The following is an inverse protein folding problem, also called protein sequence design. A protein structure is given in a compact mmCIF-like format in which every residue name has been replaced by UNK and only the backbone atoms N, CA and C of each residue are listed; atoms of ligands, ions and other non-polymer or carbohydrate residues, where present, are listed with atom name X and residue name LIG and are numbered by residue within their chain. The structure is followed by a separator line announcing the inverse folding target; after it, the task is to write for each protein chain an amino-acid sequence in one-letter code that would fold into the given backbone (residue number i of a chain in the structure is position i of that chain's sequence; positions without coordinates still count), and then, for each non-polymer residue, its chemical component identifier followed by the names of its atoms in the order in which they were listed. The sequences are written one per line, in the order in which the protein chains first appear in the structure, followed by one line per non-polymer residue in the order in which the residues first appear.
data_IF_542391344275
#
_entry.id   IF_542391344275
#
_cell.length_a   1.000
_cell.length_b   1.000
_cell.length_c   1.000
_cell.angle_alpha   90.00
_cell.angle_beta   90.00
_cell.angle_gamma   90.00
#
_symmetry.space_group_name_H-M   'P 1'
#
loop_
_entity.id
_entity.type
_entity.pdbx_description
1 polymer ?
#
# COMPACT_ATOMS: atom_id res chain seq x y z
N UNK A 1 20.03 -14.68 -14.58
CA UNK A 1 19.18 -13.41 -13.20
C UNK A 1 19.81 -12.66 -13.42
N UNK A 2 18.93 -11.63 -13.55
CA UNK A 2 18.88 -10.31 -13.57
C UNK A 2 18.46 -9.93 -11.94
N UNK A 3 19.41 -9.03 -11.44
CA UNK A 3 19.12 -8.21 -10.62
C UNK A 3 18.45 -6.89 -10.66
N UNK A 4 17.65 -7.31 -10.37
CA UNK A 4 16.54 -6.21 -9.74
C UNK A 4 17.86 -4.84 -9.69
N UNK A 5 17.57 -3.94 -10.23
CA UNK A 5 18.79 -2.61 -9.70
C UNK A 5 17.42 -1.88 -8.76
N UNK A 6 18.70 -1.54 -7.56
CA UNK A 6 18.01 -0.45 -6.48
C UNK A 6 17.50 0.47 -7.30
N UNK A 7 16.17 1.04 -7.06
CA UNK A 7 15.61 2.28 -7.35
C UNK A 7 15.04 3.21 -6.32
N UNK A 8 15.54 4.69 -6.59
CA UNK A 8 14.64 5.60 -5.84
C UNK A 8 13.53 5.73 -5.93
N UNK A 9 12.67 6.28 -4.99
CA UNK A 9 10.82 6.82 -5.76
C UNK A 9 11.21 7.23 -6.72
N UNK A 10 11.64 8.43 -7.22
CA UNK A 10 11.50 9.17 -8.61
C UNK A 10 12.10 8.28 -9.82
N UNK A 11 13.34 7.39 -9.49
CA UNK A 11 13.32 6.45 -10.46
C UNK A 11 12.22 5.55 -10.62
N UNK A 12 11.76 4.58 -9.76
CA UNK A 12 10.73 4.36 -9.84
C UNK A 12 9.54 4.48 -10.54
N UNK A 13 8.94 5.71 -9.85
CA UNK A 13 7.21 6.27 -10.43
C UNK A 13 7.94 6.75 -11.96
N UNK A 14 8.96 7.46 -12.35
CA UNK A 14 9.10 7.32 -13.85
C UNK A 14 9.52 6.32 -14.54
N UNK A 15 9.60 4.92 -14.77
CA UNK A 15 9.54 3.88 -15.05
C UNK A 15 8.09 3.70 -15.49
N UNK A 16 6.77 3.55 -14.43
CA UNK A 16 5.92 3.16 -13.78
C UNK A 16 4.96 4.07 -14.69
N UNK A 17 5.27 5.47 -14.62
CA UNK A 17 4.85 6.40 -15.69
C UNK A 17 4.85 5.94 -17.14
N UNK A 18 6.13 5.59 -17.61
CA UNK A 18 6.54 5.42 -18.82
C UNK A 18 5.50 4.16 -18.70
N UNK A 19 5.61 2.86 -18.29
CA UNK A 19 5.08 1.76 -18.44
C UNK A 19 3.48 2.35 -19.04
N UNK A 20 2.62 3.10 -18.05
CA UNK A 20 1.36 3.20 -17.66
C UNK A 20 1.12 3.96 -19.02
N UNK A 21 1.70 4.95 -19.27
CA UNK A 21 2.05 5.41 -20.44
C UNK A 21 1.44 5.22 -21.80
N UNK A 22 2.53 3.79 -22.12
CA UNK A 22 2.73 3.00 -23.26
C UNK A 22 1.16 1.79 -23.35
N UNK A 23 1.07 1.66 -21.95
CA UNK A 23 -0.30 0.70 -21.80
C UNK A 23 -1.88 1.60 -21.96
N UNK A 24 -1.74 2.91 -21.94
CA UNK A 24 -3.12 3.74 -22.06
C UNK A 24 -3.09 4.01 -23.85
N UNK A 25 -2.27 4.41 -23.88
CA UNK A 25 -2.04 4.53 -25.59
C UNK A 25 -2.16 3.44 -26.46
N UNK A 26 -1.75 2.29 -26.06
CA UNK A 26 -1.82 0.75 -26.79
C UNK A 26 -3.17 0.45 -27.28
N UNK A 27 -3.82 0.63 -25.44
CA UNK A 27 -5.50 -0.20 -24.93
C UNK A 27 -6.24 1.13 -25.52
N UNK A 28 -5.77 2.09 -25.59
CA UNK A 28 -6.50 3.39 -26.48
C UNK A 28 -7.66 3.69 -24.73
N UNK A 29 -6.86 3.72 -23.50
CA UNK A 29 -7.50 3.91 -22.61
C UNK A 29 -7.68 5.17 -22.14
N UNK A 30 -8.44 5.77 -21.34
CA UNK A 30 -8.89 7.20 -20.90
C UNK A 30 -7.53 7.19 -19.83
N UNK A 31 -7.44 8.69 -20.16
CA UNK A 31 -5.81 8.97 -19.82
C UNK A 31 -5.47 10.33 -19.50
N UNK A 32 -4.62 11.17 -18.54
CA UNK A 32 -4.35 12.51 -18.76
C UNK A 32 -2.90 12.29 -17.62
N UNK A 33 -2.42 13.20 -18.33
CA UNK A 33 -0.40 13.49 -17.43
C UNK A 33 -0.67 14.33 -16.17
N UNK A 34 0.03 14.36 -15.75
CA UNK A 34 -0.14 15.18 -14.25
C UNK A 34 1.21 16.21 -14.56
N UNK A 35 0.66 17.73 -14.56
CA UNK A 35 2.00 18.65 -14.60
C UNK A 35 3.18 18.39 -13.96
N UNK A 36 4.63 18.47 -14.43
CA UNK A 36 5.62 18.73 -13.56
C UNK A 36 6.55 18.13 -13.95
N UNK A 37 7.96 18.23 -12.99
CA UNK A 37 8.86 17.09 -13.80
C UNK A 37 8.70 15.78 -13.45
N UNK A 38 7.96 15.24 -12.82
CA UNK A 38 7.64 13.63 -12.03
C UNK A 38 6.05 13.98 -12.42
N UNK A 39 5.72 13.77 -14.00
CA UNK A 39 4.55 13.73 -14.28
C UNK A 39 4.32 12.04 -13.97
N UNK A 40 2.90 11.95 -13.96
CA UNK A 40 2.17 10.76 -13.17
C UNK A 40 1.08 10.35 -14.17
N UNK A 41 0.51 8.79 -15.04
CA UNK A 41 -0.22 8.64 -15.75
C UNK A 41 -1.29 8.89 -14.35
N UNK A 42 -2.19 9.66 -14.98
CA UNK A 42 -4.15 9.43 -14.39
C UNK A 42 -4.97 8.70 -15.21
N UNK A 43 -5.40 7.89 -14.91
CA UNK A 43 -6.34 7.51 -15.35
C UNK A 43 -7.97 7.65 -15.32
N UNK A 44 -8.69 7.69 -16.13
CA UNK A 44 -10.21 7.92 -15.96
C UNK A 44 -10.90 6.04 -16.38
N UNK A 45 -11.92 6.79 -15.99
CA UNK A 45 -12.88 5.63 -16.54
C UNK A 45 -13.69 6.48 -18.04
N UNK A 46 -13.80 5.31 -18.60
CA UNK A 46 -14.32 5.75 -20.24
C UNK A 46 -15.64 5.52 -20.28
N UNK A 47 -16.09 6.05 -21.33
CA UNK A 47 -17.52 5.58 -21.61
C UNK A 47 -18.51 3.94 -21.76
N UNK A 48 -16.94 3.03 -22.19
CA UNK A 48 -17.42 1.89 -21.99
C UNK A 48 -17.34 1.06 -20.66
N UNK A 49 -17.03 1.96 -19.57
CA UNK A 49 -16.88 1.56 -18.40
C UNK A 49 -15.80 1.05 -18.00
N UNK A 50 -14.68 1.31 -18.81
CA UNK A 50 -13.27 0.77 -18.31
C UNK A 50 -12.27 1.84 -17.43
N UNK A 51 -11.61 1.64 -16.62
CA UNK A 51 -10.52 1.85 -16.11
C UNK A 51 -9.42 1.72 -16.04
N UNK A 52 -8.11 2.34 -16.73
CA UNK A 52 -6.89 1.79 -17.08
C UNK A 52 -5.76 1.86 -16.30
N UNK A 53 -6.64 2.56 -14.73
CA UNK A 53 -5.57 1.81 -13.66
C UNK A 53 -6.11 0.40 -13.39
N UNK A 54 -7.23 0.18 -13.39
CA UNK A 54 -7.90 -1.61 -12.43
C UNK A 54 -7.28 -2.37 -13.72
N UNK A 55 -7.05 -4.08 -13.42
CA UNK A 55 -7.82 -4.87 -13.72
C UNK A 55 -9.19 -4.72 -14.02
N UNK A 56 -9.39 -5.42 -15.45
CA UNK A 56 -11.40 -5.17 -15.82
C UNK A 56 -11.90 -6.28 -14.25
N UNK A 57 -11.17 -7.26 -14.03
CA UNK A 57 -11.76 -7.67 -13.12
C UNK A 57 -12.39 -7.40 -11.53
N UNK A 58 -11.15 -6.94 -11.30
CA UNK A 58 -10.66 -5.90 -10.09
C UNK A 58 -11.83 -5.43 -10.10
N UNK A 59 -11.48 -4.49 -11.42
CA UNK A 59 -12.45 -2.68 -11.32
C UNK A 59 -14.41 -3.63 -11.08
N UNK A 60 -14.74 -4.51 -11.89
CA UNK A 60 -15.95 -5.06 -11.73
C UNK A 60 -16.44 -5.04 -10.55
N UNK A 61 -15.65 -5.92 -9.71
CA UNK A 61 -15.71 -6.54 -8.58
C UNK A 61 -15.68 -5.10 -7.02
N UNK A 62 -14.57 -4.04 -7.53
CA UNK A 62 -14.40 -2.77 -6.79
C UNK A 62 -15.95 -2.03 -6.72
N UNK A 63 -16.59 -1.97 -7.97
CA UNK A 63 -17.94 -1.35 -8.49
C UNK A 63 -19.12 -1.59 -7.73
N UNK A 64 -19.18 -2.91 -7.80
CA UNK A 64 -20.62 -3.86 -7.55
C UNK A 64 -20.41 -4.14 -5.41
N UNK A 65 -19.41 -3.80 -5.38
CA UNK A 65 -19.22 -3.97 -3.59
C UNK A 65 -19.10 -2.44 -2.85
N UNK A 66 -20.46 -1.97 -2.23
CA UNK A 66 -20.31 -0.42 -1.73
C UNK A 66 -19.07 -0.21 -1.45
N UNK A 67 -18.46 -0.97 -0.29
CA UNK A 67 -17.51 -0.57 0.53
C UNK A 67 -16.41 -0.23 0.01
N UNK A 68 -15.89 -0.93 -1.23
CA UNK A 68 -15.19 -1.41 -1.92
C UNK A 68 -15.07 0.53 -2.97
N UNK A 69 -15.93 0.47 -3.83
CA UNK A 69 -16.54 1.45 -4.24
C UNK A 69 -16.43 2.84 -3.62
N UNK A 70 -16.85 2.94 -2.58
CA UNK A 70 -16.49 3.89 -1.64
C UNK A 70 -14.90 4.88 -2.02
N UNK A 71 -13.59 3.67 -1.91
CA UNK A 71 -12.03 4.06 -2.02
C UNK A 71 -11.96 4.56 -3.63
N UNK A 72 -12.68 4.44 -4.11
CA UNK A 72 -12.64 5.77 -5.55
C UNK A 72 -12.99 6.64 -5.76
N UNK A 73 -13.86 7.41 -4.51
CA UNK A 73 -14.46 8.81 -4.28
C UNK A 73 -12.95 9.83 -3.71
N UNK A 74 -11.84 9.15 -3.27
CA UNK A 74 -10.98 9.98 -2.55
C UNK A 74 -10.31 11.05 -3.63
N UNK A 75 -10.50 12.24 -3.33
CA UNK A 75 -10.07 13.16 -4.42
C UNK A 75 -8.29 13.47 -4.38
N UNK A 76 -7.22 13.29 -5.35
CA UNK A 76 -6.19 13.06 -5.59
C UNK A 76 -6.08 14.98 -5.47
N UNK A 77 -4.92 14.92 -4.27
CA UNK A 77 -4.12 16.25 -3.87
C UNK A 77 -3.67 17.01 -4.41
N UNK A 78 -3.39 16.75 -5.83
CA UNK A 78 -3.13 17.30 -7.17
C UNK A 78 -4.11 18.08 -7.60
N UNK A 79 -5.36 17.41 -7.56
CA UNK A 79 -7.09 17.93 -8.27
C UNK A 79 -6.64 19.32 -8.55
N UNK A 80 -6.68 20.18 -7.47
CA UNK A 80 -6.92 21.40 -7.34
C UNK A 80 -5.91 22.47 -8.07
N UNK A 81 -4.74 21.74 -8.35
CA UNK A 81 -3.78 22.66 -8.60
C UNK A 81 -3.46 21.70 -10.68
N UNK A 82 -4.05 20.44 -10.81
CA UNK A 82 -4.36 20.68 -11.97
C UNK A 82 -5.26 21.18 -12.72
N UNK A 83 -5.31 22.16 -13.64
CA UNK A 83 -6.47 21.95 -14.73
C UNK A 83 -6.59 21.02 -15.80
N UNK A 84 -6.91 20.06 -15.13
CA UNK A 84 -7.77 18.87 -15.32
C UNK A 84 -8.72 19.47 -16.26
N UNK A 85 -9.05 19.00 -17.31
CA UNK A 85 -9.91 18.91 -18.29
C UNK A 85 -11.62 19.49 -17.34
N UNK A 86 -12.22 20.19 -17.56
CA UNK A 86 -13.11 20.70 -16.94
C UNK A 86 -14.31 19.84 -16.55
N UNK A 87 -14.28 18.34 -17.10
CA UNK A 87 -15.23 17.55 -17.00
C UNK A 87 -14.58 16.42 -16.23
N UNK A 88 -13.01 16.42 -15.73
CA UNK A 88 -12.59 15.17 -14.63
C UNK A 88 -12.16 15.23 -13.37
N UNK A 89 -12.49 14.83 -12.37
CA UNK A 89 -12.11 15.63 -11.27
C UNK A 89 -10.99 14.29 -11.21
N UNK A 90 -9.79 14.43 -10.57
CA UNK A 90 -8.89 13.26 -10.52
C UNK A 90 -9.23 12.99 -9.10
N UNK A 91 -9.24 11.14 -9.06
CA UNK A 91 -9.31 10.65 -7.85
C UNK A 91 -7.88 10.28 -7.30
N UNK A 92 -7.06 10.01 -6.25
CA UNK A 92 -6.15 9.31 -5.76
C UNK A 92 -5.74 8.06 -6.24
N UNK A 93 -7.46 7.02 -6.62
CA UNK A 93 -6.78 5.99 -7.02
C UNK A 93 -6.61 5.85 -8.80
N UNK A 94 -6.64 6.69 -9.52
CA UNK A 94 -6.52 7.49 -10.85
C UNK A 94 -4.91 7.56 -11.35
N UNK A 95 -4.51 7.56 -10.06
CA UNK A 95 -2.53 7.26 -10.43
C UNK A 95 -2.14 6.08 -10.51
N UNK A 96 -1.56 6.08 -11.81
CA UNK A 96 -0.41 4.97 -11.88
C UNK A 96 0.47 4.63 -11.10
N UNK A 97 0.52 5.30 -9.69
CA UNK A 97 1.54 5.16 -8.79
C UNK A 97 1.37 4.45 -7.64
N UNK A 98 -0.16 4.65 -7.48
CA UNK A 98 -1.07 4.44 -5.89
C UNK A 98 -0.59 2.79 -5.55
N UNK A 99 0.01 3.46 -4.60
CA UNK A 99 -0.39 1.45 -4.07
C UNK A 99 -1.19 0.82 -3.47
N UNK A 100 -2.18 2.31 -2.89
CA UNK A 100 -3.71 1.61 -2.89
C UNK A 100 -4.15 0.99 -4.04
N UNK A 101 -4.20 1.29 -5.01
CA UNK A 101 -4.99 0.74 -6.50
C UNK A 101 -3.92 -0.37 -6.87
N UNK A 102 -2.75 -0.53 -6.52
CA UNK A 102 -2.37 -1.82 -6.72
C UNK A 102 -2.92 -2.94 -5.53
N UNK A 103 -2.88 -2.27 -4.61
CA UNK A 103 -3.63 -3.74 -3.10
C UNK A 103 -5.11 -4.03 -3.99
N UNK A 104 -5.91 -3.00 -4.25
CA UNK A 104 -7.73 -3.23 -4.68
C UNK A 104 -6.95 -3.95 -5.67
N UNK A 105 -6.30 -4.25 -6.90
CA UNK A 105 -6.25 -4.76 -7.51
C UNK A 105 -6.09 -6.19 -7.38
N UNK A 106 -5.09 -6.56 -6.12
CA UNK A 106 -5.01 -7.67 -5.77
C UNK A 106 -5.79 -8.27 -5.41
N UNK A 107 -6.45 -7.98 -4.65
CA UNK A 107 -6.94 -8.20 -3.23
C UNK A 107 -9.06 -8.06 -3.80
N UNK A 108 -8.99 -7.08 -4.50
CA UNK A 108 -10.74 -7.01 -4.76
C UNK A 108 -10.52 -7.75 -6.18
N UNK A 109 -9.77 -9.08 -7.03
CA UNK A 109 -9.43 -9.57 -8.29
C UNK A 109 -10.60 -11.33 -7.56
N UNK A 110 -11.25 -11.49 -8.88
CA UNK A 110 -12.19 -12.82 -8.32
C UNK A 110 -11.16 -13.78 -8.23
N UNK A 111 -10.46 -14.33 -8.95
CA UNK A 111 -8.97 -15.20 -8.60
C UNK A 111 -8.23 -14.95 -7.58
N UNK A 112 -8.48 -14.40 -6.67
CA UNK A 112 -7.67 -13.85 -5.71
C UNK A 112 -8.49 -13.68 -4.32
N UNK A 113 -9.77 -13.59 -4.75
CA UNK A 113 -10.94 -13.77 -3.50
C UNK A 113 -12.31 -14.06 -4.16
N UNK A 114 -13.16 -15.12 -4.02
CA UNK A 114 -13.83 -15.94 -4.79
C UNK A 114 -15.22 -15.91 -3.63
N UNK A 115 -16.43 -15.63 -3.90
CA UNK A 115 -17.46 -16.11 -2.81
C UNK A 115 -17.24 -16.00 -1.92
N UNK A 116 -16.15 -14.69 -1.20
CA UNK A 116 -16.09 -14.94 0.38
C UNK A 116 -14.77 -15.67 0.69
N UNK A 117 -14.32 -16.44 -0.11
CA UNK A 117 -12.97 -17.04 0.25
C UNK A 117 -11.77 -16.27 -0.50
N UNK A 118 -10.85 -16.48 0.08
CA UNK A 118 -9.59 -16.02 0.03
C UNK A 118 -8.66 -17.25 -0.47
N UNK A 119 -8.02 -17.22 -2.13
CA UNK A 119 -7.30 -17.54 -2.87
C UNK A 119 -6.28 -18.40 -1.14
N UNK A 120 -6.08 -19.98 -1.14
CA UNK A 120 -5.23 -20.53 -0.56
C UNK A 120 -3.72 -20.13 -0.31
N UNK A 121 -3.14 -20.14 -1.41
CA UNK A 121 -1.84 -19.72 -1.44
C UNK A 121 -1.54 -18.33 -1.06
N UNK A 122 -2.69 -17.27 -1.49
CA UNK A 122 -2.23 -15.77 -0.97
C UNK A 122 -2.72 -16.31 0.88
N UNK A 123 -3.31 -16.59 1.24
CA UNK A 123 -4.04 -17.10 2.53
C UNK A 123 -2.92 -17.80 3.37
N UNK A 124 -1.81 -18.97 2.68
CA UNK A 124 -0.99 -19.37 3.60
C UNK A 124 0.11 -17.85 4.22
N UNK A 125 -0.03 -17.89 2.54
CA UNK A 125 1.59 -16.67 2.42
C UNK A 125 1.57 -15.74 3.66
N UNK A 126 0.23 -15.35 3.67
CA UNK A 126 -0.01 -14.10 4.65
C UNK A 126 -0.51 -14.71 5.77
N UNK A 127 -0.39 -16.16 6.08
CA UNK A 127 -0.91 -16.28 7.25
C UNK A 127 -1.90 -16.10 8.30
N UNK A 128 -3.29 -15.90 7.12
CA UNK A 128 -4.23 -15.32 7.73
C UNK A 128 -5.46 -16.92 7.33
N UNK A 129 -6.90 -16.58 7.66
CA UNK A 129 -8.04 -17.55 7.47
C UNK A 129 -8.14 -17.10 6.11
N UNK A 130 -8.15 -18.21 5.41
CA UNK A 130 -9.33 -18.10 4.21
C UNK A 130 -10.68 -17.43 4.04
N UNK A 131 -11.25 -17.40 5.28
CA UNK A 131 -12.99 -16.90 5.16
C UNK A 131 -12.45 -15.67 5.48
N UNK A 132 -11.65 -15.12 5.48
CA UNK A 132 -11.71 -13.45 6.18
C UNK A 132 -12.04 -12.84 4.51
N UNK A 133 -12.50 -11.18 5.31
CA UNK A 133 -13.18 -10.42 4.27
C UNK A 133 -11.84 -9.16 3.87
N UNK A 134 -11.51 -8.36 3.19
CA UNK A 134 -10.60 -7.76 2.90
C UNK A 134 -11.39 -6.54 3.59
N UNK A 135 -11.28 -5.66 4.23
CA UNK A 135 -11.36 -4.50 4.30
C UNK A 135 -10.32 -3.15 4.43
N UNK A 136 -10.52 -2.32 3.77
CA UNK A 136 -9.66 -1.16 3.02
C UNK A 136 -9.90 0.26 3.63
N UNK A 137 -8.65 0.51 4.03
CA UNK A 137 -8.53 2.02 4.59
C UNK A 137 -9.22 1.86 6.16
N UNK A 138 -9.05 1.14 7.01
CA UNK A 138 -9.94 1.11 8.25
C UNK A 138 -9.05 1.83 9.64
N UNK A 139 -9.50 2.53 10.29
CA UNK A 139 -8.68 3.21 11.44
C UNK A 139 -8.88 2.36 12.89
N UNK A 140 -8.08 1.20 13.31
CA UNK A 140 -8.01 0.87 14.49
C UNK A 140 -8.09 1.15 15.60
N UNK A 141 -7.31 3.04 16.00
CA UNK A 141 -8.14 3.20 17.17
C UNK A 141 -6.33 3.12 17.97
N UNK A 142 -5.46 3.86 17.86
CA UNK A 142 -4.25 3.64 18.55
C UNK A 142 -4.63 4.32 19.84
N UNK A 143 -4.52 3.50 20.81
CA UNK A 143 -4.78 4.19 22.35
C UNK A 143 -3.38 4.80 22.33
N UNK A 144 -3.72 6.39 23.02
CA UNK A 144 -3.08 7.25 23.20
C UNK A 144 -2.98 7.87 25.28
N UNK A 145 -1.82 8.28 25.65
CA UNK A 145 -1.68 8.15 27.14
C UNK A 145 -2.92 8.91 27.73
N UNK A 146 -3.44 9.85 26.96
CA UNK A 146 -4.16 10.65 27.52
C UNK A 146 -5.79 10.51 27.00
N UNK A 147 -5.92 9.12 26.75
CA UNK A 147 -7.31 8.75 26.58
C UNK A 147 -8.14 8.76 25.30
N UNK A 148 -7.71 8.99 24.58
CA UNK A 148 -7.84 9.47 23.19
C UNK A 148 -6.99 8.42 22.21
N UNK A 149 -7.40 8.36 20.97
CA UNK A 149 -7.62 7.27 20.24
C UNK A 149 -7.10 8.20 18.88
N UNK A 150 -5.88 7.66 17.98
CA UNK A 150 -5.03 8.13 16.69
C UNK A 150 -6.10 7.12 16.27
N UNK A 151 -6.66 7.88 15.25
CA UNK A 151 -7.53 7.71 14.62
C UNK A 151 -6.92 7.29 12.38
N UNK A 152 -5.57 7.28 12.51
CA UNK A 152 -4.85 7.06 11.54
C UNK A 152 -5.14 5.68 10.65
N UNK A 153 -5.12 6.17 9.38
CA UNK A 153 -5.73 4.97 8.41
C UNK A 153 -4.46 3.93 8.30
N UNK A 154 -4.92 2.29 8.17
CA UNK A 154 -4.33 1.80 7.96
C UNK A 154 -4.73 0.56 6.21
N UNK A 155 -4.21 0.42 5.53
CA UNK A 155 -4.47 0.38 3.96
C UNK A 155 -5.27 -0.51 3.64
N UNK A 156 -5.33 -2.07 4.47
CA UNK A 156 -5.91 -3.11 4.43
C UNK A 156 -5.88 -3.80 6.05
N UNK A 157 -7.04 -4.31 6.40
CA UNK A 157 -7.58 -5.18 7.46
C UNK A 157 -7.68 -6.78 7.06
N UNK A 158 -7.22 -7.81 7.16
CA UNK A 158 -7.20 -9.09 6.69
C UNK A 158 -7.60 -10.15 7.65
N UNK A 159 -8.26 -10.51 8.28
CA UNK A 159 -8.63 -11.18 9.06
C UNK A 159 -7.73 -10.87 10.88
N UNK A 160 -6.88 -11.44 10.76
CA UNK A 160 -5.91 -11.47 11.95
C UNK A 160 -4.69 -10.27 11.58
N UNK A 161 -4.62 -9.73 10.37
CA UNK A 161 -3.32 -8.86 9.78
C UNK A 161 -4.26 -7.93 9.36
N UNK A 162 -3.25 -6.95 9.58
CA UNK A 162 -2.84 -5.31 9.08
C UNK A 162 -2.07 -5.70 8.18
N UNK A 163 -2.34 -4.94 7.16
CA UNK A 163 -1.56 -4.10 5.68
C UNK A 163 -1.12 -3.07 5.72
N UNK A 164 0.18 -2.46 5.23
CA UNK A 164 0.69 -1.45 4.74
C UNK A 164 1.05 -1.06 3.47
N UNK A 165 0.84 -0.54 2.64
CA UNK A 165 0.72 -1.06 1.25
C UNK A 165 1.90 0.46 0.63
N UNK A 166 3.36 -0.06 0.23
CA UNK A 166 4.09 1.21 -0.42
C UNK A 166 4.50 0.15 -2.25
N UNK A 167 4.57 1.53 -2.87
CA UNK A 167 4.95 0.97 -4.23
C UNK A 167 6.01 2.15 -4.62
N UNK A 168 5.75 3.84 -4.26
CA UNK A 168 6.44 4.46 -5.02
C UNK A 168 6.52 5.75 -3.92
N UNK A 169 5.85 5.54 -2.64
CA UNK A 169 6.39 6.24 -1.47
C UNK A 169 7.60 6.84 -1.20
N UNK A 170 8.11 8.27 -1.16
CA UNK A 170 9.47 8.76 -0.76
C UNK A 170 9.87 8.17 0.70
N UNK A 171 8.85 7.59 1.78
CA UNK A 171 8.85 7.20 3.14
C UNK A 171 8.07 6.50 4.06
N UNK A 172 8.13 6.35 5.06
CA UNK A 172 7.52 5.87 5.91
C UNK A 172 6.87 7.11 7.03
N UNK A 173 6.87 8.22 6.62
CA UNK A 173 6.90 9.45 7.19
C UNK A 173 8.13 9.38 8.21
N UNK A 174 8.10 10.94 8.91
CA UNK A 174 9.00 11.11 9.83
C UNK A 174 8.41 12.01 11.05
N UNK A 175 9.28 12.02 12.29
CA UNK A 175 8.28 12.60 13.00
C UNK A 175 8.98 13.06 14.49
N UNK A 176 8.72 13.96 15.04
CA UNK A 176 9.36 15.12 16.30
C UNK A 176 9.15 13.67 17.30
N UNK A 177 10.06 13.54 18.12
CA UNK A 177 9.92 12.70 19.58
C UNK A 177 8.53 12.76 20.32
N UNK A 178 8.02 14.11 20.34
CA UNK A 178 7.06 14.34 21.23
C UNK A 178 5.89 13.68 20.76
N UNK A 179 5.56 12.72 19.14
CA UNK A 179 4.49 12.72 18.87
C UNK A 179 4.47 11.34 18.67
N UNK A 180 5.12 10.97 18.80
CA UNK A 180 5.48 8.91 19.28
C UNK A 180 4.98 9.11 21.09
N UNK A 181 5.76 9.63 21.44
CA UNK A 181 5.96 9.67 23.29
C UNK A 181 4.03 9.50 23.77
N UNK A 182 3.33 10.01 22.63
CA UNK A 182 2.05 10.52 23.24
C UNK A 182 1.71 8.80 23.42
N UNK A 183 2.19 7.80 22.55
CA UNK A 183 1.48 6.35 22.51
C UNK A 183 1.52 5.56 24.11
N UNK A 184 0.06 4.90 23.88
CA UNK A 184 0.23 4.34 25.58
C UNK A 184 1.47 3.20 25.67
N UNK A 185 1.27 2.37 24.31
CA UNK A 185 1.79 1.36 24.85
C UNK A 185 3.69 1.40 24.44
N UNK A 186 4.02 2.68 24.01
CA UNK A 186 5.34 3.23 23.03
C UNK A 186 6.65 2.22 23.63
N UNK A 187 7.25 2.72 24.78
CA UNK A 187 8.07 2.00 25.27
C UNK A 187 7.99 0.50 25.81
N UNK A 188 6.32 -0.05 26.18
CA UNK A 188 6.32 -1.01 26.49
C UNK A 188 6.36 -2.45 24.89
N UNK A 189 6.43 -1.56 23.13
CA UNK A 189 6.21 -2.44 22.32
C UNK A 189 8.03 -1.92 21.81
N UNK A 190 8.58 -0.68 22.34
CA UNK A 190 10.24 -0.45 21.82
C UNK A 190 11.10 -0.34 22.61
N UNK A 191 12.39 -0.54 22.38
CA UNK A 191 13.57 0.08 22.63
C UNK A 191 13.91 1.42 21.98
N UNK A 192 13.20 2.66 22.82
CA UNK A 192 13.59 3.76 22.37
C UNK A 192 14.65 3.96 21.64
N UNK A 193 16.02 3.36 22.19
CA UNK A 193 16.91 3.83 22.13
C UNK A 193 17.72 3.40 20.43
N UNK A 194 17.06 2.15 20.52
CA UNK A 194 16.84 1.25 19.08
C UNK A 194 15.97 1.84 17.55
N UNK A 195 15.50 2.63 18.40
CA UNK A 195 14.62 3.13 17.02
C UNK A 195 15.83 4.35 16.19
N UNK A 196 14.59 4.22 14.60
CA UNK A 196 15.96 4.45 13.97
C UNK A 196 15.61 6.49 13.70
N UNK A 197 16.73 7.08 14.20
CA UNK A 197 16.45 8.57 14.37
C UNK A 197 17.50 9.10 13.47
N UNK A 198 17.04 10.05 12.67
CA UNK A 198 18.16 11.13 12.54
C UNK A 198 18.88 12.42 13.30
N UNK A 199 20.13 12.70 12.24
CA UNK A 199 20.78 13.19 13.24
C UNK A 199 20.28 14.73 14.45
N UNK A 200 19.27 15.48 13.21
CA UNK A 200 18.77 16.32 14.28
C UNK A 200 17.21 15.88 15.25
N UNK A 201 17.57 14.53 15.40
CA UNK A 201 16.73 13.78 16.39
C UNK A 201 15.15 13.41 15.97
N UNK A 202 14.79 13.64 14.67
CA UNK A 202 13.90 12.99 14.06
C UNK A 202 13.42 11.69 13.56
N UNK A 203 12.44 11.28 14.37
CA UNK A 203 12.59 9.31 14.17
C UNK A 203 11.86 9.50 12.88
N UNK A 204 12.45 8.43 12.35
CA UNK A 204 12.23 7.51 11.02
C UNK A 204 11.21 6.55 11.00
N UNK A 205 10.43 6.43 10.05
CA UNK A 205 9.53 5.50 10.11
C UNK A 205 8.49 5.70 11.15
N UNK A 206 7.63 6.62 11.35
CA UNK A 206 6.81 7.28 11.99
C UNK A 206 5.47 6.19 11.79
N UNK A 207 5.11 6.18 10.39
CA UNK A 207 4.18 5.79 10.23
C UNK A 207 4.05 3.81 10.44
N UNK A 208 5.39 3.20 10.40
CA UNK A 208 5.59 1.79 10.83
C UNK A 208 5.65 2.04 12.39
N UNK A 209 6.00 2.99 13.15
CA UNK A 209 5.99 2.61 14.40
C UNK A 209 4.25 2.66 14.92
N UNK A 210 3.97 3.99 14.66
CA UNK A 210 1.98 3.92 14.58
C UNK A 210 1.58 2.29 14.61
N UNK A 211 1.67 2.12 13.21
CA UNK A 211 0.99 0.96 13.07
C UNK A 211 1.32 -0.41 13.74
N UNK A 212 2.64 -0.73 13.77
CA UNK A 212 2.96 -1.67 15.38
C UNK A 212 2.47 -1.36 16.34
N UNK A 213 2.24 0.09 16.61
CA UNK A 213 1.22 -0.14 17.77
C UNK A 213 0.24 -0.29 17.90
N UNK A 214 -0.72 -0.18 16.75
CA UNK A 214 -2.16 -0.52 16.28
C UNK A 214 -2.23 -2.30 16.45
N UNK A 215 -1.57 -2.28 15.56
CA UNK A 215 -1.20 -4.32 15.52
C UNK A 215 -1.04 -4.69 17.14
N UNK A 216 -0.42 -4.12 18.18
CA UNK A 216 -0.23 -4.50 19.36
C UNK A 216 -1.53 -4.57 20.28
N UNK A 217 -2.19 -3.50 20.12
CA UNK A 217 -3.08 -3.11 20.70
C UNK A 217 -4.82 -3.90 20.55
N UNK A 218 -4.62 -4.03 19.01
CA UNK A 218 -5.45 -4.98 18.52
C UNK A 218 -5.44 -6.14 18.62
N UNK A 219 -4.20 -6.82 19.26
CA UNK A 219 -3.92 -8.02 19.14
C UNK A 219 -3.72 -9.04 17.83
N UNK A 220 -3.22 -8.37 16.70
CA UNK A 220 -3.45 -8.59 15.28
C UNK A 220 -1.50 -8.41 14.97
N UNK A 221 -1.56 -9.45 13.86
CA UNK A 221 -0.30 -9.40 13.10
C UNK A 221 -0.20 -7.90 12.05
N UNK A 222 1.12 -7.65 11.58
CA UNK A 222 1.34 -6.74 10.84
C UNK A 222 2.04 -7.15 9.38
N UNK A 223 1.78 -6.78 8.34
CA UNK A 223 2.39 -7.06 7.07
C UNK A 223 3.21 -5.43 6.77
N UNK A 224 4.30 -5.16 5.87
CA UNK A 224 4.14 -4.21 5.21
C UNK A 224 4.81 -5.16 4.30
N UNK A 225 3.58 -4.65 2.45
CA UNK A 225 3.77 -4.45 1.40
C UNK A 225 4.51 -3.50 0.74
N UNK A 226 6.08 -4.31 0.02
CA UNK A 226 6.87 -3.23 -0.14
C UNK A 226 7.17 -3.71 -2.23
N UNK A 227 7.85 -3.00 -2.70
CA UNK A 227 8.38 -3.08 -3.77
C UNK A 227 9.77 -3.61 -3.76
N UNK A 228 10.12 -4.85 -3.97
CA UNK A 228 11.88 -5.40 -3.79
C UNK A 228 12.29 -4.16 -4.56
N UNK A 229 12.05 -3.40 -5.35
CA UNK A 229 12.96 -2.11 -6.17
C UNK A 229 13.64 -1.31 -4.93
N UNK A 230 12.61 -1.34 -3.79
CA UNK A 230 12.52 -0.49 -3.22
C UNK A 230 12.91 -0.32 -1.20
N UNK A 231 14.65 -0.95 -1.61
CA UNK A 231 15.78 -1.22 -0.80
C UNK A 231 15.78 -0.43 0.23
N UNK A 232 15.67 0.91 0.28
CA UNK A 232 15.06 2.00 1.05
C UNK A 232 14.44 2.05 2.28
N UNK A 233 13.19 1.57 1.65
CA UNK A 233 11.97 1.15 2.51
C UNK A 233 11.77 -0.02 2.86
N UNK A 234 12.54 -1.03 2.61
CA UNK A 234 13.00 -2.01 2.97
C UNK A 234 13.94 -1.98 4.41
N UNK A 235 14.83 -1.33 4.23
CA UNK A 235 16.07 -0.91 5.41
C UNK A 235 15.16 -0.39 6.40
N UNK A 236 14.23 0.62 6.36
CA UNK A 236 13.52 1.44 7.04
C UNK A 236 12.42 0.55 8.25
N UNK A 237 11.77 -0.42 7.42
CA UNK A 237 11.13 -1.55 8.06
C UNK A 237 12.23 -2.49 9.04
N UNK A 238 13.33 -2.80 8.76
CA UNK A 238 14.22 -3.75 9.41
C UNK A 238 14.46 -2.81 10.86
N UNK A 239 14.84 -1.65 10.66
CA UNK A 239 15.21 -0.91 11.51
C UNK A 239 14.36 -0.35 12.80
N UNK A 240 13.33 -0.43 12.47
CA UNK A 240 11.96 -0.59 12.76
C UNK A 240 11.47 -1.56 13.48
N UNK A 241 11.76 -2.85 13.06
CA UNK A 241 11.62 -3.95 13.75
C UNK A 241 12.72 -4.23 14.75
N UNK A 242 13.97 -3.90 14.36
CA UNK A 242 14.61 -4.33 15.36
C UNK A 242 14.92 -3.63 16.40
N UNK A 243 14.15 -2.74 16.61
CA UNK A 243 13.52 -2.22 17.40
C UNK A 243 12.46 -2.80 18.66
N UNK A 244 11.90 -3.56 18.21
CA UNK A 244 10.52 -4.59 18.53
C UNK A 244 11.03 -4.97 19.91
N UNK A 245 11.11 -4.79 21.25
CA UNK A 245 11.89 -6.14 22.28
C UNK A 245 10.70 -6.52 22.58
N UNK A 246 9.23 -6.32 22.65
CA UNK A 246 8.59 -7.58 23.05
C UNK A 246 8.69 -9.26 22.70
N UNK A 247 9.14 -9.88 23.11
CA UNK A 247 9.52 -10.81 22.21
C UNK A 247 8.21 -11.81 21.49
N UNK A 248 7.29 -11.95 22.42
CA UNK A 248 5.87 -12.56 22.00
C UNK A 248 5.00 -11.72 20.83
N UNK A 249 5.12 -10.73 20.46
CA UNK A 249 4.74 -10.07 19.48
C UNK A 249 5.88 -9.98 18.33
N UNK A 250 6.95 -9.61 18.29
CA UNK A 250 8.09 -9.26 17.08
C UNK A 250 7.68 -10.60 16.02
N UNK A 251 7.23 -11.92 16.46
CA UNK A 251 7.12 -13.07 15.32
C UNK A 251 5.46 -12.81 15.05
N UNK A 252 4.74 -11.75 15.13
CA UNK A 252 3.77 -11.68 13.97
C UNK A 252 4.06 -10.41 13.26
N UNK A 253 4.74 -9.83 13.28
CA UNK A 253 5.57 -8.60 12.36
C UNK A 253 6.32 -9.10 11.14
N UNK A 254 6.01 -8.68 9.58
CA UNK A 254 6.95 -9.30 8.80
C UNK A 254 6.53 -7.94 7.89
N UNK A 255 7.23 -8.45 6.57
CA UNK A 255 7.55 -7.69 5.48
C UNK A 255 7.43 -8.80 4.19
N UNK A 256 6.43 -8.54 2.99
CA UNK A 256 6.19 -9.21 1.78
C UNK A 256 7.19 -8.15 0.81
N UNK A 257 6.88 -8.70 -0.22
CA UNK A 257 7.04 -7.76 -1.70
C UNK A 257 6.43 -8.26 -2.30
N UNK A 258 5.83 -7.53 -3.15
CA UNK A 258 5.14 -7.10 -3.89
C UNK A 258 5.59 -8.77 -5.23
N UNK A 259 6.63 -8.45 -5.43
CA UNK A 259 7.10 -9.89 -6.36
C UNK A 259 7.09 -10.95 -5.73
N UNK A 260 7.05 -11.27 -4.33
CA UNK A 260 7.21 -12.59 -3.33
C UNK A 260 5.74 -12.56 -3.46
N UNK A 261 4.54 -12.08 -3.39
CA UNK A 261 3.01 -11.80 -2.92
C UNK A 261 2.51 -12.51 -4.97
N UNK A 262 3.20 -11.74 -5.55
CA UNK A 262 3.08 -12.31 -7.07
C UNK A 262 3.17 -13.73 -7.72
N UNK A 263 3.77 -14.37 -6.98
CA UNK A 263 4.06 -15.66 -7.14
C UNK A 263 3.09 -16.38 -6.77
N UNK A 264 2.30 -15.95 -5.94
CA UNK A 264 1.01 -16.73 -4.90
C UNK A 264 -0.14 -16.39 -5.89
N UNK A 265 -0.19 -15.55 -6.77
CA UNK A 265 -0.98 -14.93 -7.60
C UNK A 265 -1.64 -15.47 -8.99
N UNK A 266 -2.73 -15.34 -9.29
CA UNK A 266 -3.46 -16.50 -10.62
C UNK A 266 -2.56 -15.65 -11.96
N UNK A 267 -1.82 -16.29 -12.34
CA UNK A 267 -1.58 -15.94 -14.03
C UNK A 267 -1.73 -14.96 -14.74
N UNK A 268 -3.01 -14.88 -14.69
CA UNK A 268 -3.86 -13.40 -15.68
C UNK A 268 -3.05 -12.37 -15.04
N UNK A 269 -3.35 -12.20 -13.61
CA UNK A 269 -3.04 -11.20 -12.30
C UNK A 269 -1.36 -11.04 -12.45
N UNK A 270 -0.59 -12.25 -12.45
CA UNK A 270 1.01 -11.92 -12.57
C UNK A 270 1.57 -11.07 -14.00
N UNK A 271 0.81 -11.33 -15.09
CA UNK A 271 1.25 -11.05 -16.51
C UNK A 271 -0.03 -9.04 -16.46
N UNK A 272 -0.36 -9.27 -15.99
CA UNK A 272 -1.37 -7.58 -15.87
C UNK A 272 -0.40 -6.78 -14.43
N UNK A 273 0.65 -6.99 -13.38
CA UNK A 273 1.44 -6.63 -12.95
C UNK A 273 2.82 -6.33 -13.31
N UNK A 274 3.08 -7.35 -14.36
CA UNK A 274 4.23 -7.23 -14.67
C UNK A 274 4.62 -6.17 -16.07
N UNK A 275 3.19 -6.17 -16.91
CA UNK A 275 3.08 -5.34 -17.95
C UNK A 275 2.97 -3.95 -17.39
N UNK A 276 2.10 -3.49 -15.95
CA UNK A 276 1.93 -2.68 -16.07
C UNK A 276 3.19 -1.80 -14.76
N UNK A 277 3.01 -2.91 -13.91
CA UNK A 277 4.19 -2.53 -12.50
C UNK A 277 5.77 -2.74 -13.04
N UNK A 278 5.80 -3.85 -13.80
CA UNK A 278 6.98 -4.36 -13.39
C UNK A 278 7.54 -5.29 -12.65
N UNK A 279 6.40 -5.57 -12.21
CA UNK A 279 6.53 -6.74 -10.90
C UNK A 279 6.76 -8.15 -11.26
N UNK A 280 7.46 -8.53 -11.52
CA UNK A 280 7.87 -9.83 -12.14
C UNK A 280 8.05 -10.99 -10.73
N UNK A 281 7.36 -11.75 -10.62
CA UNK A 281 7.65 -13.18 -9.95
C UNK A 281 8.97 -13.55 -9.53
N UNK A 282 9.07 -13.32 -8.39
CA UNK A 282 10.41 -13.64 -7.64
C UNK A 282 10.86 -15.39 -8.02
#
# INVERSE_FOLDING_TARGET
MKTGGHLTSSMLRRELSVRSYNLARTQKLLHDVSPGANSVVIFGRDEQGRHGNFHPDSYTQICVNPAWARRLNKVHTASRRSRARKDWQWMELDSANSSDALLMNIFCHPGVFSEGILNLRVANLLNVDPATQPCFGITPGVPLRNGHLDRSEIDLHLGNLFVEAKLTETSFQNARPRLIERYRDFETVFDVTRLPWTADGIVQGYQLIRNVLAAFASDMSFCVLSDARRQDLIEVWYSVLSAVHYPSFAWRLKLLTWQELAAALPTELQQFLEIKYGIVVA
#
